data_IF_176422481696
#
_entry.id   IF_176422481696
#
_cell.length_a   1.000
_cell.length_b   1.000
_cell.length_c   1.000
_cell.angle_alpha   90.00
_cell.angle_beta   90.00
_cell.angle_gamma   90.00
#
_symmetry.space_group_name_H-M   'P 1'
#
loop_
_entity.id
_entity.type
_entity.pdbx_description
1 polymer ?
#
# COMPACT_ATOMS: atom_id res chain seq x y z
N UNK A 1 7.05 10.23 14.44
CA UNK A 1 7.99 10.54 14.16
C UNK A 1 8.21 11.58 12.78
N UNK A 2 8.90 12.58 12.35
CA UNK A 2 9.09 13.56 12.15
C UNK A 2 10.00 13.48 11.16
N UNK A 3 10.08 13.44 9.83
CA UNK A 3 10.72 13.50 8.78
C UNK A 3 10.89 14.90 7.90
N UNK A 4 10.52 15.37 8.69
CA UNK A 4 10.39 16.83 7.44
C UNK A 4 11.54 17.70 7.02
N UNK A 5 12.33 17.36 7.93
CA UNK A 5 14.08 18.31 7.94
C UNK A 5 15.13 17.47 7.49
N UNK A 6 14.81 15.66 7.30
CA UNK A 6 15.83 14.85 7.05
C UNK A 6 16.43 15.44 5.75
N UNK A 7 17.73 15.10 5.15
CA UNK A 7 17.96 15.39 4.00
C UNK A 7 18.88 14.18 3.56
N UNK A 8 18.97 13.51 4.41
CA UNK A 8 19.11 12.11 4.24
C UNK A 8 18.93 10.75 4.88
N UNK A 9 18.66 9.64 3.70
CA UNK A 9 18.20 8.10 4.72
C UNK A 9 19.03 7.30 4.17
N UNK A 10 20.27 7.36 3.74
CA UNK A 10 21.02 5.87 3.81
C UNK A 10 21.25 5.09 4.10
N UNK A 11 21.10 4.04 4.13
CA UNK A 11 21.18 2.20 5.17
C UNK A 11 20.27 2.83 6.56
N UNK A 12 19.52 3.43 5.87
CA UNK A 12 18.34 3.78 7.05
C UNK A 12 17.81 2.19 7.90
N UNK A 13 17.34 1.31 6.73
CA UNK A 13 16.81 -0.47 7.75
C UNK A 13 17.54 -1.10 6.62
N UNK A 14 18.99 -1.02 6.18
CA UNK A 14 19.72 -1.56 5.80
C UNK A 14 20.06 -3.16 6.43
N UNK A 15 19.94 -3.90 5.86
CA UNK A 15 19.97 -5.51 6.23
C UNK A 15 18.92 -6.04 7.45
N UNK A 16 17.85 -5.17 7.51
CA UNK A 16 16.89 -5.06 8.66
C UNK A 16 16.09 -6.75 8.10
N UNK A 17 16.92 -7.99 8.16
CA UNK A 17 16.29 -9.44 7.64
C UNK A 17 14.86 -9.95 7.91
N UNK A 18 14.83 -9.30 9.53
CA UNK A 18 13.46 -10.37 10.17
C UNK A 18 12.03 -9.17 10.14
N UNK A 19 12.64 -8.08 9.32
CA UNK A 19 11.71 -6.97 9.19
C UNK A 19 10.67 -7.28 7.78
N UNK A 20 8.82 -7.62 7.88
CA UNK A 20 8.69 -7.96 6.79
C UNK A 20 7.49 -6.68 6.21
N UNK A 21 6.83 -5.71 7.29
CA UNK A 21 6.05 -4.55 7.08
C UNK A 21 6.72 -3.39 7.30
N UNK A 22 6.46 -2.67 6.69
CA UNK A 22 7.37 -1.48 6.89
C UNK A 22 6.07 0.14 6.56
N UNK A 23 5.14 0.40 7.65
CA UNK A 23 4.50 1.55 7.47
C UNK A 23 5.26 3.09 7.31
N UNK A 24 5.67 3.27 6.08
CA UNK A 24 5.82 5.02 6.19
C UNK A 24 5.59 6.03 5.15
N UNK A 25 3.80 5.28 5.83
CA UNK A 25 3.21 6.69 5.12
C UNK A 25 3.08 8.36 6.11
N UNK A 26 3.84 8.51 6.83
CA UNK A 26 3.79 9.31 8.14
C UNK A 26 5.24 9.98 7.47
N UNK A 27 6.41 9.42 6.67
CA UNK A 27 7.79 10.10 5.89
C UNK A 27 7.32 11.37 5.12
N UNK A 28 8.39 12.11 5.42
CA UNK A 28 8.20 13.33 4.60
C UNK A 28 9.50 12.90 4.12
N UNK A 29 9.84 13.13 2.50
CA UNK A 29 11.13 12.81 2.01
C UNK A 29 11.54 14.00 0.80
N UNK A 30 10.23 15.44 1.11
CA UNK A 30 10.74 16.53 0.27
C UNK A 30 12.32 16.69 -0.19
N UNK A 31 12.98 16.83 1.06
CA UNK A 31 13.89 17.26 1.62
C UNK A 31 15.21 16.34 1.35
N UNK A 32 15.26 14.97 1.31
CA UNK A 32 15.67 14.00 0.93
C UNK A 32 16.59 14.01 0.38
N UNK A 33 17.61 13.89 -0.19
CA UNK A 33 18.57 14.03 -0.96
C UNK A 33 19.06 12.18 -1.29
N UNK A 34 19.52 11.60 -0.70
CA UNK A 34 19.97 10.24 -0.60
C UNK A 34 19.09 9.19 0.10
N UNK A 35 18.96 8.38 -0.50
CA UNK A 35 18.33 7.09 -0.21
C UNK A 35 19.41 5.54 -0.53
N UNK A 36 20.47 6.09 -0.52
CA UNK A 36 21.29 4.52 -0.99
C UNK A 36 21.34 3.65 -0.31
N UNK A 37 20.86 2.13 -0.09
CA UNK A 37 21.26 1.14 0.67
C UNK A 37 19.98 1.16 1.76
N UNK A 38 18.66 2.01 1.47
CA UNK A 38 17.81 2.46 2.51
C UNK A 38 17.32 1.30 3.06
N UNK A 39 17.13 0.40 2.11
CA UNK A 39 16.36 -1.20 2.20
C UNK A 39 17.00 -2.14 1.83
N UNK A 40 18.35 -1.93 1.74
CA UNK A 40 19.46 -3.32 0.69
C UNK A 40 19.25 -4.33 2.47
N UNK A 41 19.35 -5.57 1.52
CA UNK A 41 19.27 -6.62 2.09
C UNK A 41 17.91 -6.88 3.41
N UNK A 42 16.97 -6.30 3.42
CA UNK A 42 15.89 -6.73 4.35
C UNK A 42 15.11 -7.98 3.20
N UNK A 43 15.92 -9.35 3.60
CA UNK A 43 15.23 -10.42 2.83
C UNK A 43 14.05 -11.12 3.01
N UNK A 44 13.05 -10.34 4.02
CA UNK A 44 12.24 -10.83 4.85
C UNK A 44 10.75 -9.72 4.09
N UNK A 45 11.27 -8.74 4.18
CA UNK A 45 10.32 -7.38 3.40
C UNK A 45 9.49 -7.37 2.32
N UNK A 46 8.54 -7.57 2.43
CA UNK A 46 6.92 -7.98 1.78
C UNK A 46 6.29 -6.95 1.29
N UNK A 47 5.96 -5.26 2.19
CA UNK A 47 5.18 -4.74 1.95
C UNK A 47 5.93 -3.29 2.85
N UNK A 48 6.05 -2.13 1.91
CA UNK A 48 6.16 -0.94 1.91
C UNK A 48 5.10 0.25 1.86
N UNK A 49 4.81 0.35 2.66
CA UNK A 49 3.42 0.95 2.83
C UNK A 49 3.77 2.40 3.05
N UNK A 50 3.29 2.93 1.75
CA UNK A 50 3.13 4.58 1.22
C UNK A 50 2.14 4.85 0.19
N UNK A 51 1.83 6.12 0.69
CA UNK A 51 0.52 6.82 -0.79
C UNK A 51 1.03 7.38 -1.76
N UNK A 52 2.66 7.95 -1.57
CA UNK A 52 3.35 8.75 -2.58
C UNK A 52 4.66 8.31 -2.78
N UNK A 53 4.76 8.35 -4.21
CA UNK A 53 5.78 8.25 -4.72
C UNK A 53 7.28 8.99 -4.65
N UNK A 54 8.06 8.81 -4.17
CA UNK A 54 9.59 8.92 -3.75
C UNK A 54 10.10 9.88 -4.82
N UNK A 55 11.11 10.24 -4.28
CA UNK A 55 12.21 11.06 -5.43
C UNK A 55 13.64 11.52 -4.06
N UNK A 56 14.56 11.42 -5.01
CA UNK A 56 15.68 11.50 -4.56
C UNK A 56 16.77 11.51 -5.60
N UNK A 57 18.18 12.39 -5.18
CA UNK A 57 19.10 12.12 -6.30
C UNK A 57 20.00 10.78 -6.22
N UNK A 58 20.13 10.59 -5.31
CA UNK A 58 20.96 9.72 -4.96
C UNK A 58 20.47 8.45 -4.19
N UNK A 59 20.40 7.07 -4.71
CA UNK A 59 19.51 6.13 -4.60
C UNK A 59 20.03 4.53 -5.11
N UNK A 60 21.00 4.46 -5.13
CA UNK A 60 21.97 3.34 -5.75
C UNK A 60 21.64 2.04 -4.54
N UNK A 61 21.42 0.92 -5.26
CA UNK A 61 20.78 0.02 -4.31
C UNK A 61 19.71 -0.14 -3.03
N UNK A 62 18.84 0.84 -3.35
CA UNK A 62 17.88 1.38 -2.29
C UNK A 62 17.43 0.14 -2.19
N UNK A 63 17.05 -0.53 -2.98
CA UNK A 63 16.28 -2.29 -2.54
C UNK A 63 16.99 -3.41 -3.13
N UNK A 64 18.07 -3.37 -3.16
CA UNK A 64 19.27 -4.51 -3.37
C UNK A 64 18.91 -5.40 -2.00
N UNK A 65 18.28 -6.73 -2.65
CA UNK A 65 18.52 -7.78 -1.54
C UNK A 65 16.90 -8.02 -1.14
N UNK A 66 16.51 -6.78 -1.50
CA UNK A 66 14.78 -7.42 -0.65
C UNK A 66 14.01 -7.77 -1.55
N UNK A 67 14.46 -9.29 -1.69
CA UNK A 67 13.86 -10.67 -3.01
C UNK A 67 12.27 -10.77 -2.87
N UNK A 68 11.48 -10.24 -1.41
CA UNK A 68 10.34 -10.27 -1.03
C UNK A 68 9.25 -9.30 -1.14
N UNK A 69 9.61 -8.26 -1.38
CA UNK A 69 8.74 -7.10 -2.56
C UNK A 69 8.01 -7.50 -3.12
N UNK A 70 6.88 -7.08 -2.61
CA UNK A 70 5.49 -6.92 -3.24
C UNK A 70 4.82 -5.77 -3.11
N UNK A 71 5.06 -4.57 -4.97
CA UNK A 71 4.36 -3.47 -4.58
C UNK A 71 3.49 -3.56 -5.86
N UNK A 72 2.84 -3.14 -6.73
CA UNK A 72 2.45 -2.90 -8.18
C UNK A 72 2.94 -3.97 -8.97
N UNK A 73 4.45 -3.53 -8.50
CA UNK A 73 5.14 -5.47 -9.46
C UNK A 73 5.85 -6.06 -9.09
N UNK A 74 6.40 -7.03 -9.25
CA UNK A 74 7.37 -8.01 -8.53
C UNK A 74 8.76 -7.66 -8.73
N UNK A 75 9.47 -8.05 -7.49
CA UNK A 75 10.73 -7.43 -7.54
C UNK A 75 11.55 -7.67 -8.53
N UNK A 76 12.51 -6.58 -9.02
CA UNK A 76 13.31 -6.97 -10.07
C UNK A 76 14.68 -6.35 -9.21
N UNK A 77 15.95 -7.27 -9.33
CA UNK A 77 16.88 -7.17 -9.12
C UNK A 77 17.54 -6.11 -9.72
N UNK A 78 17.57 -5.71 -11.25
CA UNK A 78 18.05 -4.92 -11.90
C UNK A 78 17.34 -3.56 -11.69
N UNK A 79 16.69 -3.47 -11.11
CA UNK A 79 15.43 -1.88 -10.76
C UNK A 79 15.68 -1.79 -9.24
N UNK A 80 16.44 -1.35 -8.57
CA UNK A 80 16.70 -0.90 -7.26
C UNK A 80 17.09 0.24 -6.90
N UNK A 81 16.71 1.18 -7.54
CA UNK A 81 16.45 2.70 -7.23
C UNK A 81 15.63 3.07 -6.96
N UNK A 82 15.46 4.61 -6.89
CA UNK A 82 14.07 5.47 -5.79
C UNK A 82 12.85 4.95 -7.31
N UNK A 83 13.34 5.06 -8.15
CA UNK A 83 12.32 4.46 -9.27
C UNK A 83 11.13 3.79 -8.73
N UNK A 84 11.55 3.22 -7.89
CA UNK A 84 10.90 2.06 -7.62
C UNK A 84 10.37 2.22 -6.16
N UNK A 85 10.21 3.44 -5.44
CA UNK A 85 9.80 3.58 -4.54
C UNK A 85 8.53 4.52 -4.89
N UNK A 86 7.53 3.79 -5.31
CA UNK A 86 6.18 4.20 -6.24
C UNK A 86 5.30 3.06 -5.78
N UNK A 87 3.69 3.49 -5.46
CA UNK A 87 2.66 2.64 -5.04
C UNK A 87 1.79 2.20 -6.48
N UNK A 88 2.05 2.94 -7.09
CA UNK A 88 1.62 2.70 -8.54
C UNK A 88 1.87 1.84 -9.60
N UNK A 89 3.40 2.08 -9.72
CA UNK A 89 4.59 1.39 -10.85
C UNK A 89 5.97 0.58 -10.00
N UNK A 90 5.84 0.65 -8.41
CA UNK A 90 7.02 0.32 -8.21
C UNK A 90 6.90 -0.53 -7.04
N UNK A 91 7.59 -0.72 -5.92
CA UNK A 91 7.29 -2.15 -4.78
C UNK A 91 6.57 -1.04 -3.49
N UNK A 92 6.23 -0.29 -3.43
CA UNK A 92 5.22 0.30 -2.62
C UNK A 92 3.60 0.11 -2.52
N UNK A 93 3.04 -0.18 -1.47
CA UNK A 93 2.13 -0.28 -1.80
C UNK A 93 1.05 0.91 -0.61
N UNK A 94 -0.15 0.60 -1.39
CA UNK A 94 -1.36 1.44 -0.82
C UNK A 94 -1.44 1.38 0.23
N UNK A 95 -2.21 1.88 1.55
CA UNK A 95 -2.65 1.38 2.94
C UNK A 95 -3.48 0.27 2.05
N UNK A 96 -2.70 -1.01 3.30
CA UNK A 96 -3.24 -2.33 3.43
C UNK A 96 -4.60 -2.55 4.22
N UNK A 97 -5.63 -3.06 3.60
CA UNK A 97 -6.76 -3.13 4.69
C UNK A 97 -6.73 -4.07 4.86
N UNK A 98 -7.34 -3.97 6.46
CA UNK A 98 -7.38 -5.32 7.09
C UNK A 98 -8.27 -5.99 6.62
N UNK A 99 -8.62 -7.28 7.06
CA UNK A 99 -9.88 -7.92 6.05
C UNK A 99 -10.97 -7.86 6.46
N UNK A 100 -11.26 -6.89 7.36
CA UNK A 100 -13.06 -6.20 7.77
C UNK A 100 -12.87 -5.39 6.80
N UNK A 101 -11.82 -4.63 6.80
CA UNK A 101 -11.33 -3.54 5.76
C UNK A 101 -11.99 -4.08 4.08
N UNK A 102 -11.58 -5.25 3.54
CA UNK A 102 -11.52 -5.37 2.69
C UNK A 102 -13.01 -5.37 2.53
N UNK A 103 -13.95 -6.12 3.62
CA UNK A 103 -15.30 -6.44 2.81
C UNK A 103 -16.00 -5.06 2.59
N UNK A 104 -15.41 -3.82 3.59
CA UNK A 104 -16.49 -2.58 3.55
C UNK A 104 -15.71 -2.10 2.01
N UNK A 105 -14.47 -2.29 2.23
CA UNK A 105 -13.82 -1.35 0.96
C UNK A 105 -14.44 -2.32 -0.41
N UNK A 106 -15.05 -3.29 -0.75
CA UNK A 106 -15.42 -4.08 -1.76
C UNK A 106 -17.18 -3.52 -2.28
N UNK A 107 -17.38 -2.97 -0.73
CA UNK A 107 -19.24 -2.06 -0.87
C UNK A 107 -18.71 -0.91 -1.79
N UNK A 108 -17.66 -0.01 -1.49
CA UNK A 108 -17.68 1.39 -1.69
C UNK A 108 -17.38 1.26 -3.55
N UNK A 109 -16.99 0.61 -3.78
CA UNK A 109 -16.32 0.70 -5.94
C UNK A 109 -17.46 -0.24 -6.62
N UNK A 110 -18.54 -0.58 -5.78
CA UNK A 110 -19.41 -1.02 -7.11
C UNK A 110 -21.00 0.04 -6.61
N UNK A 111 -21.35 0.07 -7.39
CA UNK A 111 -22.69 0.38 -7.89
C UNK A 111 -23.96 -0.72 -7.80
N UNK A 112 -24.18 -0.70 -6.75
CA UNK A 112 -25.42 -2.04 -6.92
C UNK A 112 -26.14 -2.09 -5.09
N UNK A 113 -26.49 -3.42 -5.00
CA UNK A 113 -27.42 -3.63 -4.00
C UNK A 113 -26.40 -4.79 -3.22
N UNK A 114 -26.31 -4.77 -2.15
CA UNK A 114 -25.12 -5.85 -1.33
C UNK A 114 -26.44 -6.03 -0.19
N UNK A 115 -26.07 -7.40 0.10
CA UNK A 115 -26.67 -7.31 1.56
C UNK A 115 -25.54 -6.94 3.28
N UNK A 116 -25.75 -7.00 4.04
CA UNK A 116 -25.10 -6.46 5.41
C UNK A 116 -23.57 -7.66 4.83
N UNK A 117 -23.57 -8.65 4.43
CA UNK A 117 -23.14 -9.45 4.65
C UNK A 117 -21.94 -9.54 3.50
N UNK A 118 -22.33 -8.25 2.47
CA UNK A 118 -21.77 -8.06 1.03
C UNK A 118 -21.67 -9.11 0.61
N UNK A 119 -22.69 -9.61 0.37
CA UNK A 119 -23.01 -10.40 -0.96
C UNK A 119 -23.78 -9.46 -1.90
N UNK A 120 -23.67 -9.37 -3.30
CA UNK A 120 -24.33 -8.92 -4.49
C UNK A 120 -25.63 -9.32 -4.66
N UNK A 121 -26.79 -8.58 -4.59
CA UNK A 121 -27.85 -9.04 -4.99
C UNK A 121 -28.57 -8.55 -6.69
N UNK A 122 -29.02 -9.16 -6.96
CA UNK A 122 -29.19 -9.08 -8.69
C UNK A 122 -30.11 -8.42 -8.93
N UNK A 123 -31.27 -8.50 -8.17
CA UNK A 123 -31.99 -7.84 -8.11
C UNK A 123 -33.11 -6.77 -7.41
N UNK A 124 -33.60 -5.96 -8.03
CA UNK A 124 -33.74 -4.28 -8.09
C UNK A 124 -34.54 -4.16 -6.68
N UNK A 125 -33.90 -3.45 -5.74
CA UNK A 125 -34.19 -3.21 -4.60
C UNK A 125 -35.70 -3.22 -3.83
N UNK A 126 -36.60 -2.72 -4.82
CA UNK A 126 -38.14 -2.29 -4.32
C UNK A 126 -39.20 -4.11 -4.87
N UNK A 127 -37.98 -5.00 -5.27
CA UNK A 127 -38.25 -6.17 -5.34
C UNK A 127 -37.79 -7.54 -4.02
N UNK A 128 -37.05 -6.85 -3.82
CA UNK A 128 -36.28 -7.66 -2.23
C UNK A 128 -37.08 -7.91 -1.10
N UNK A 129 -36.93 -8.84 -0.49
CA UNK A 129 -37.22 -9.04 0.74
C UNK A 129 -37.12 -8.09 1.88
N UNK A 130 -38.25 -7.90 3.10
CA UNK A 130 -37.84 -6.97 3.68
C UNK A 130 -36.81 -7.45 4.50
N UNK A 131 -35.77 -6.02 5.10
CA UNK A 131 -34.62 -6.72 5.57
C UNK A 131 -33.71 -5.52 5.25
N UNK A 132 -32.03 -5.13 5.56
CA UNK A 132 -31.43 -4.26 5.56
C UNK A 132 -30.39 -4.64 4.69
N UNK A 133 -29.93 -3.40 3.36
CA UNK A 133 -29.33 -3.69 2.29
C UNK A 133 -28.32 -2.28 1.96
N UNK A 134 -27.38 -2.35 1.77
CA UNK A 134 -26.51 -1.57 1.21
C UNK A 134 -26.85 -1.40 -0.37
N UNK A 135 -27.26 -0.31 -0.31
CA UNK A 135 -27.29 0.55 -1.98
C UNK A 135 -26.36 1.64 -2.40
N UNK A 136 -25.79 1.44 -3.08
CA UNK A 136 -24.30 1.99 -3.46
C UNK A 136 -23.44 3.03 -2.60
N UNK A 137 -23.39 2.45 -1.64
CA UNK A 137 -22.56 2.14 -0.17
C UNK A 137 -23.45 3.16 0.74
N UNK A 138 -24.46 3.21 0.24
CA UNK A 138 -25.45 3.41 1.29
C UNK A 138 -26.39 2.47 2.13
N UNK A 139 -26.58 2.50 3.70
CA UNK A 139 -27.87 1.51 4.49
C UNK A 139 -28.78 1.93 4.01
N UNK A 140 -29.88 0.98 3.73
CA UNK A 140 -31.03 1.29 3.47
C UNK A 140 -32.27 -0.20 3.81
N UNK A 141 -33.24 0.34 4.20
CA UNK A 141 -34.25 -0.74 4.79
C UNK A 141 -35.09 -0.96 4.11
N UNK A 142 -35.50 -2.33 3.72
CA UNK A 142 -36.59 -2.28 3.07
C UNK A 142 -37.50 -2.99 3.78
#
# INVERSE_FOLDING_TARGET
FNTANVAGMNEMFEGCAALKTLDLRNFNTEKVKGMTGMFKDCAELTDIISEKAWQCEESEDMFKGCVRLKGAVAYDDKKTDVKMANPETGYFVHNKPTALGQVLFNSRNTQGIYTLQGKRVKTAFRHLPAGVYIVNGKKMVR
#
